data_IF_291217963977
#
_entry.id   IF_291217963977
#
_cell.length_a   1.000
_cell.length_b   1.000
_cell.length_c   1.000
_cell.angle_alpha   90.00
_cell.angle_beta   90.00
_cell.angle_gamma   90.00
#
_symmetry.space_group_name_H-M   'P 1'
#
loop_
_entity.id
_entity.type
_entity.pdbx_description
1 polymer ?
#
# COMPACT_ATOMS: atom_id res chain seq x y z
N UNK A 1 -20.81 4.95 45.42
CA UNK A 1 -20.67 3.54 44.86
C UNK A 1 -21.21 3.93 43.23
N UNK A 2 -21.54 4.91 42.63
CA UNK A 2 -21.79 5.21 41.43
C UNK A 2 -21.00 5.56 40.56
N UNK A 3 -19.91 6.25 41.24
CA UNK A 3 -18.55 6.99 40.71
C UNK A 3 -17.49 6.37 39.76
N UNK A 4 -16.86 4.95 40.84
CA UNK A 4 -16.30 3.98 40.34
C UNK A 4 -16.52 3.13 39.40
N UNK A 5 -18.18 3.01 39.00
CA UNK A 5 -19.33 2.30 38.11
C UNK A 5 -18.73 2.82 36.87
N UNK A 6 -19.03 4.74 37.04
CA UNK A 6 -18.67 5.08 35.64
C UNK A 6 -17.43 5.03 34.93
N UNK A 7 -16.53 5.19 35.91
CA UNK A 7 -15.04 5.28 35.68
C UNK A 7 -14.80 3.81 35.03
N UNK A 8 -15.38 2.98 36.05
CA UNK A 8 -15.01 1.49 35.17
C UNK A 8 -15.85 1.37 33.85
N UNK A 9 -16.76 2.02 33.48
CA UNK A 9 -17.31 2.07 32.22
C UNK A 9 -16.69 3.21 30.94
N UNK A 10 -16.45 4.04 31.55
CA UNK A 10 -15.51 4.72 30.82
C UNK A 10 -14.04 4.01 30.26
N UNK A 11 -13.42 3.54 30.92
CA UNK A 11 -12.51 2.57 30.88
C UNK A 11 -12.44 1.82 29.97
N UNK A 12 -13.46 0.94 29.88
CA UNK A 12 -14.06 -0.32 29.09
C UNK A 12 -14.19 0.45 27.48
N UNK A 13 -14.45 1.44 27.52
CA UNK A 13 -14.86 2.49 26.13
C UNK A 13 -13.91 2.91 25.59
N UNK A 14 -13.17 3.44 26.31
CA UNK A 14 -11.65 3.89 25.73
C UNK A 14 -11.09 2.80 25.35
N UNK A 15 -10.85 1.90 25.78
CA UNK A 15 -10.00 0.46 25.56
C UNK A 15 -10.92 -0.21 24.06
N UNK A 16 -11.85 -0.13 24.33
CA UNK A 16 -12.51 -0.63 23.07
C UNK A 16 -12.26 0.16 21.58
N UNK A 17 -12.60 1.65 21.76
CA UNK A 17 -12.42 2.72 20.98
C UNK A 17 -11.24 2.32 20.82
N UNK A 18 -9.86 2.45 21.27
CA UNK A 18 -8.41 2.16 20.81
C UNK A 18 -8.51 0.97 19.93
N UNK A 19 -8.87 -0.09 20.50
CA UNK A 19 -9.48 -1.61 19.60
C UNK A 19 -9.53 -1.47 18.40
N UNK A 20 -11.08 -0.79 18.37
CA UNK A 20 -11.15 -0.34 16.88
C UNK A 20 -10.84 0.49 16.34
N UNK A 21 -9.85 1.25 16.25
CA UNK A 21 -9.39 2.37 15.99
C UNK A 21 -8.29 2.09 15.47
N UNK A 22 -7.45 1.03 15.72
CA UNK A 22 -6.17 0.16 14.98
C UNK A 22 -6.92 -0.59 14.33
N UNK A 23 -7.90 -1.37 14.48
CA UNK A 23 -8.47 -2.31 13.20
C UNK A 23 -9.15 -1.50 12.11
N UNK A 24 -9.06 -0.33 12.08
CA UNK A 24 -9.68 0.51 11.15
C UNK A 24 -8.69 1.11 10.28
N UNK A 25 -7.46 1.96 11.30
CA UNK A 25 -5.96 2.78 10.49
C UNK A 25 -5.90 1.84 9.46
N UNK A 26 -5.56 0.23 10.00
CA UNK A 26 -5.16 -0.77 9.54
C UNK A 26 -5.65 -1.06 7.89
N UNK A 27 -7.32 -0.76 7.52
CA UNK A 27 -7.90 -0.65 6.82
C UNK A 27 -7.72 0.52 5.91
N UNK A 28 -7.62 1.82 6.08
CA UNK A 28 -7.52 3.26 5.96
C UNK A 28 -6.54 3.11 4.62
N UNK A 29 -5.70 2.38 4.28
CA UNK A 29 -4.47 2.17 3.06
C UNK A 29 -4.83 0.98 2.16
N UNK A 30 -5.54 0.68 1.64
CA UNK A 30 -6.03 -0.23 0.53
C UNK A 30 -4.25 0.06 0.07
N UNK A 31 -3.45 -0.90 -0.47
CA UNK A 31 -2.59 -1.13 -1.44
C UNK A 31 -2.80 -0.17 -2.57
N UNK A 32 -1.82 0.40 -2.77
CA UNK A 32 -1.90 1.47 -4.30
C UNK A 32 -2.26 0.56 -5.69
N UNK A 33 -3.22 0.68 -6.27
CA UNK A 33 -3.81 0.35 -7.16
C UNK A 33 -2.68 -0.46 -8.33
N UNK A 34 -1.68 -0.61 -8.48
CA UNK A 34 -0.94 -0.48 -9.30
C UNK A 34 0.63 -1.22 -8.73
N UNK A 35 0.77 -1.60 -7.24
CA UNK A 35 1.80 -1.56 -6.64
C UNK A 35 1.74 -3.31 -6.34
N UNK A 36 2.67 -3.86 -5.95
CA UNK A 36 2.86 -5.55 -5.42
C UNK A 36 3.31 -5.30 -4.14
N UNK A 37 2.65 -5.89 -3.13
CA UNK A 37 2.97 -6.08 -1.65
C UNK A 37 4.55 -5.44 -1.40
N UNK A 38 5.11 -4.51 -0.70
CA UNK A 38 5.67 -3.73 -0.98
C UNK A 38 6.72 -2.82 -1.98
N UNK A 39 6.37 -2.75 -2.73
CA UNK A 39 6.61 -1.78 -4.13
C UNK A 39 6.43 -0.48 -3.80
N UNK A 40 5.21 -0.02 -2.88
CA UNK A 40 5.03 1.42 -2.26
C UNK A 40 5.75 1.79 -1.12
N UNK A 41 6.19 2.77 -0.90
CA UNK A 41 6.56 3.87 -0.13
C UNK A 41 5.86 5.09 0.47
N UNK A 42 4.81 4.76 1.86
CA UNK A 42 4.16 5.42 2.03
C UNK A 42 4.19 7.16 2.09
N UNK A 43 5.33 6.99 1.75
CA UNK A 43 5.97 8.79 2.35
C UNK A 43 5.96 9.53 1.15
N UNK A 44 6.72 8.80 -0.12
CA UNK A 44 6.46 9.26 -1.66
C UNK A 44 5.27 10.19 -1.78
N UNK A 45 5.58 10.98 -2.19
CA UNK A 45 4.11 11.42 -3.22
C UNK A 45 4.01 11.36 -4.07
N UNK A 46 4.61 10.93 -5.24
CA UNK A 46 4.33 10.01 -6.74
C UNK A 46 5.43 8.68 -6.94
N UNK A 47 4.85 7.93 -6.01
CA UNK A 47 5.90 6.40 -6.25
C UNK A 47 6.38 6.20 -7.31
N UNK A 48 6.74 5.48 -7.35
CA UNK A 48 7.42 5.19 -9.27
C UNK A 48 7.72 3.82 -8.44
N UNK A 49 7.14 2.40 -9.06
CA UNK A 49 7.26 1.04 -8.76
C UNK A 49 8.48 0.36 -9.84
N UNK A 50 8.91 -0.32 -8.74
CA UNK A 50 9.86 -1.33 -10.11
C UNK A 50 9.50 -1.74 -11.69
N UNK A 51 10.51 -2.21 -12.68
CA UNK A 51 9.56 -2.74 -13.65
C UNK A 51 9.53 -3.62 -13.44
N UNK A 52 8.52 -4.57 -14.46
CA UNK A 52 8.06 -6.12 -14.40
C UNK A 52 6.85 -6.53 -13.62
N UNK A 53 6.36 -7.13 -13.69
CA UNK A 53 5.25 -8.07 -13.68
C UNK A 53 5.53 -8.29 -12.03
N UNK A 54 6.56 -8.63 -11.46
CA UNK A 54 6.75 -8.93 -9.93
C UNK A 54 6.42 -7.81 -9.06
N UNK A 55 6.60 -6.86 -9.87
CA UNK A 55 5.97 -5.36 -9.22
C UNK A 55 4.57 -4.77 -9.06
N UNK A 56 3.96 -5.51 -10.09
CA UNK A 56 2.77 -5.09 -10.15
C UNK A 56 1.57 -5.88 -9.45
N UNK A 57 0.01 -4.86 -9.13
CA UNK A 57 -0.75 -5.40 -7.99
C UNK A 57 -1.03 -6.51 -8.62
N UNK A 58 -1.21 -6.72 -10.24
CA UNK A 58 -2.05 -8.18 -10.46
C UNK A 58 -0.98 -8.58 -11.81
N UNK A 59 -0.60 -10.11 -11.46
CA UNK A 59 0.12 -10.32 -12.59
C UNK A 59 -0.46 -10.54 -13.77
N UNK A 60 -0.04 -9.81 -14.75
CA UNK A 60 -0.39 -10.33 -16.73
C UNK A 60 -0.44 -11.26 -17.14
N UNK A 61 -1.33 -11.81 -17.94
CA UNK A 61 -1.66 -13.20 -18.46
C UNK A 61 -0.04 -13.62 -19.51
N UNK A 62 0.31 -12.46 -19.83
CA UNK A 62 1.04 -12.46 -20.66
C UNK A 62 1.99 -10.83 -20.73
N UNK A 63 3.41 -11.04 -20.58
CA UNK A 63 4.46 -10.33 -20.45
C UNK A 63 5.21 -10.22 -21.90
N UNK A 64 5.85 -9.26 -22.58
CA UNK A 64 6.47 -9.50 -23.70
C UNK A 64 8.10 -9.17 -23.50
N UNK A 65 8.81 -8.84 -24.57
CA UNK A 65 10.04 -8.10 -24.17
C UNK A 65 10.24 -6.95 -23.99
N UNK A 66 9.45 -6.41 -25.22
CA UNK A 66 8.77 -5.07 -25.84
C UNK A 66 8.09 -4.38 -24.65
N UNK A 67 7.04 -4.97 -24.09
CA UNK A 67 6.77 -4.13 -22.73
C UNK A 67 7.44 -4.54 -21.48
N UNK A 68 8.65 -5.31 -21.27
CA UNK A 68 9.86 -5.04 -20.20
C UNK A 68 10.63 -3.65 -20.53
N UNK A 69 11.26 -3.85 -21.61
CA UNK A 69 11.53 -2.74 -22.20
C UNK A 69 11.15 -1.58 -22.48
N UNK A 70 9.63 -1.06 -22.47
CA UNK A 70 8.45 0.23 -22.68
C UNK A 70 8.80 0.32 -20.94
N UNK A 71 8.33 -0.70 -20.22
CA UNK A 71 8.42 -0.46 -18.25
C UNK A 71 9.92 0.17 -17.94
N UNK A 72 10.61 -0.63 -18.14
CA UNK A 72 12.31 0.09 -17.82
C UNK A 72 12.46 1.36 -18.16
N UNK A 73 11.65 2.26 -19.18
CA UNK A 73 12.28 3.41 -20.25
C UNK A 73 11.68 4.49 -19.19
N UNK A 74 10.62 4.30 -17.98
CA UNK A 74 10.31 4.63 -16.95
C UNK A 74 11.07 4.49 -15.88
N UNK A 75 11.60 6.30 -15.37
CA UNK A 75 10.69 7.27 -15.15
C UNK A 75 12.20 8.03 -16.59
N UNK A 76 12.73 7.23 -16.35
CA UNK A 76 14.21 8.60 -17.31
C UNK A 76 13.83 8.44 -18.76
N UNK A 77 12.96 8.38 -19.69
CA UNK A 77 12.34 8.53 -20.75
C UNK A 77 14.05 8.08 -21.52
N UNK A 78 14.52 7.40 -21.50
CA UNK A 78 15.60 6.74 -22.35
C UNK A 78 14.68 5.81 -23.37
N UNK A 79 14.86 5.57 -24.68
CA UNK A 79 14.35 4.60 -25.36
C UNK A 79 15.62 3.61 -25.19
N UNK A 80 14.34 2.31 -25.14
CA UNK A 80 15.43 0.82 -24.71
C UNK A 80 16.46 0.53 -25.62
N UNK A 81 17.94 0.43 -25.13
CA UNK A 81 19.25 0.68 -26.20
C UNK A 81 19.81 -0.83 -26.24
N UNK A 82 18.33 -1.51 -26.73
CA UNK A 82 19.13 -3.36 -26.67
C UNK A 82 19.18 -3.61 -28.44
N UNK A 83 20.07 -2.37 -29.28
CA UNK A 83 20.03 -2.83 -30.80
C UNK A 83 21.65 -3.52 -31.00
#
# INVERSE_FOLDING_TARGET
MSLLKYAAFGAVGAVAYKIWQKAVADQSHPAPAAFAAGQHAPSDPAPVRDAGPDAMRDTPHAWSVEDQQSDESFPASDPPGNY
#
